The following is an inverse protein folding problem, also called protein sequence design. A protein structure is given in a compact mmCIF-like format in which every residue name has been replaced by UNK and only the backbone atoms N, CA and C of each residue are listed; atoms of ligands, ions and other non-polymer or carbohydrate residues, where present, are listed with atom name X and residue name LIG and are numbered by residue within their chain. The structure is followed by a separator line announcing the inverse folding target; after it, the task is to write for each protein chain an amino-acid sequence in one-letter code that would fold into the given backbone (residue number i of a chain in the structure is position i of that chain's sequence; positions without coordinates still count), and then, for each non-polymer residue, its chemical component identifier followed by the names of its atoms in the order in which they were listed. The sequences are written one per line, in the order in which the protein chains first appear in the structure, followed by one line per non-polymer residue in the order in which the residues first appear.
data_IF_256081919019
#
_entry.id   IF_256081919019
#
_cell.length_a   1.000
_cell.length_b   1.000
_cell.length_c   1.000
_cell.angle_alpha   90.00
_cell.angle_beta   90.00
_cell.angle_gamma   90.00
#
_symmetry.space_group_name_H-M   'P 1'
#
loop_
_entity.id
_entity.type
_entity.pdbx_description
1 polymer ?
#
# COMPACT_ATOMS: atom_id res chain seq x y z
N UNK A 1 -11.78 1.81 -13.58
CA UNK A 1 -11.04 2.13 -12.45
C UNK A 1 -12.20 1.51 -11.68
N UNK A 2 -11.47 0.79 -10.72
CA UNK A 2 -12.22 -0.13 -9.92
C UNK A 2 -11.76 0.28 -8.10
N UNK A 3 -12.07 1.02 -7.35
CA UNK A 3 -11.72 1.57 -5.83
C UNK A 3 -12.35 1.21 -4.80
N UNK A 4 -11.09 0.12 -4.37
CA UNK A 4 -11.53 -0.91 -3.08
C UNK A 4 -10.86 0.13 -1.82
N UNK A 5 -11.74 0.67 -1.20
CA UNK A 5 -11.54 1.12 -0.06
C UNK A 5 -10.99 0.09 1.33
N UNK A 6 -9.55 0.55 1.64
CA UNK A 6 -9.50 -0.19 3.09
C UNK A 6 -10.26 0.33 4.08
N UNK A 7 -10.25 -0.24 5.08
CA UNK A 7 -10.46 -0.25 6.73
C UNK A 7 -9.88 0.97 7.56
N UNK A 8 -8.58 0.80 6.45
CA UNK A 8 -8.17 2.25 7.27
C UNK A 8 -8.11 3.53 5.52
N UNK A 9 -9.30 4.67 6.57
CA UNK A 9 -9.15 5.76 5.34
C UNK A 9 -8.00 6.46 4.64
N UNK A 10 -6.70 6.22 5.15
CA UNK A 10 -5.19 7.02 4.63
C UNK A 10 -4.64 5.93 3.61
N UNK A 11 -4.95 4.55 3.47
CA UNK A 11 -4.76 3.56 2.19
C UNK A 11 -6.06 3.54 1.25
N UNK A 12 -5.89 3.35 0.09
CA UNK A 12 -6.57 3.19 -1.22
C UNK A 12 -6.10 2.35 -2.18
N UNK A 13 -6.63 1.29 -2.82
CA UNK A 13 -6.20 0.81 -3.49
C UNK A 13 -7.13 0.83 -4.71
N UNK A 14 -6.06 1.43 -6.45
CA UNK A 14 -6.82 1.18 -7.29
C UNK A 14 -6.66 0.06 -8.14
N UNK A 15 -7.27 -0.18 -9.42
CA UNK A 15 -7.05 -1.46 -10.02
C UNK A 15 -7.43 -0.60 -11.56
N UNK A 16 -6.78 -0.68 -12.56
CA UNK A 16 -7.02 0.19 -13.43
C UNK A 16 -7.62 -0.62 -14.59
N UNK A 17 -8.14 -1.88 -14.04
CA UNK A 17 -8.26 -3.44 -14.88
C UNK A 17 -6.88 -3.72 -16.19
N UNK A 18 -6.20 -3.48 -15.97
CA UNK A 18 -4.75 -4.44 -16.29
C UNK A 18 -4.13 -4.74 -15.80
N UNK A 19 -2.32 -5.19 -15.96
CA UNK A 19 -2.02 -6.56 -15.51
C UNK A 19 -1.58 -6.14 -14.26
N UNK A 20 -1.84 -4.70 -13.17
CA UNK A 20 -1.66 -4.21 -11.89
C UNK A 20 -2.61 -3.27 -11.06
N UNK A 21 -2.24 -2.98 -9.86
CA UNK A 21 -3.33 -2.37 -9.16
C UNK A 21 -1.95 -1.45 -8.33
N UNK A 22 -2.47 0.05 -7.56
CA UNK A 22 -1.55 0.45 -6.80
C UNK A 22 -2.47 0.75 -5.63
N UNK A 23 -1.74 0.78 -5.02
CA UNK A 23 -1.50 0.46 -3.42
C UNK A 23 -0.86 2.47 -2.52
N UNK A 24 -1.91 3.71 -2.61
CA UNK A 24 -1.41 4.63 -2.17
C UNK A 24 -1.76 4.59 -0.78
N UNK A 25 -1.08 4.87 0.05
CA UNK A 25 -0.83 4.98 1.58
C UNK A 25 -0.21 6.46 1.81
N UNK A 26 -1.38 7.67 2.74
CA UNK A 26 -1.11 8.97 2.70
C UNK A 26 -1.14 9.33 4.31
N UNK A 27 -0.25 10.23 4.26
CA UNK A 27 0.04 10.47 6.27
C UNK A 27 0.11 9.42 6.92
N UNK A 28 1.69 8.70 6.07
CA UNK A 28 2.45 7.33 6.74
C UNK A 28 3.30 8.28 7.51
N UNK A 29 3.20 7.87 9.52
CA UNK A 29 4.16 7.83 10.53
C UNK A 29 5.38 6.76 10.59
N UNK A 30 6.10 7.22 11.17
CA UNK A 30 7.48 6.38 11.76
C UNK A 30 6.78 5.02 11.80
N UNK A 31 6.17 4.85 12.83
CA UNK A 31 5.38 3.43 13.39
C UNK A 31 4.57 2.73 12.34
N UNK A 32 4.30 3.21 11.23
CA UNK A 32 3.91 2.36 9.81
C UNK A 32 5.07 1.88 9.17
N UNK A 33 6.18 1.85 9.69
CA UNK A 33 7.43 0.82 9.06
C UNK A 33 7.29 -0.26 9.51
N UNK A 34 7.65 -1.05 8.51
CA UNK A 34 7.05 -2.74 8.18
C UNK A 34 7.37 -3.75 7.14
N UNK A 35 7.01 -5.10 7.32
CA UNK A 35 6.72 -5.64 6.32
C UNK A 35 5.03 -5.72 5.71
N UNK A 36 4.85 -5.52 4.67
CA UNK A 36 3.69 -5.33 3.85
C UNK A 36 3.40 -6.53 3.01
N UNK A 37 2.29 -7.38 2.72
CA UNK A 37 2.26 -7.95 1.66
C UNK A 37 0.82 -7.41 0.37
N UNK A 38 1.59 -7.72 -0.65
CA UNK A 38 0.74 -7.40 -1.87
C UNK A 38 0.12 -8.33 -2.18
N UNK A 39 -0.84 -8.91 -2.06
CA UNK A 39 -1.46 -10.16 -2.36
C UNK A 39 -2.70 -10.50 -3.65
N UNK A 40 -2.95 -11.25 -4.35
CA UNK A 40 -3.74 -11.40 -5.36
C UNK A 40 -4.31 -13.08 -5.10
N UNK A 41 -5.11 -13.23 -4.61
CA UNK A 41 -5.55 -14.93 -4.26
C UNK A 41 -4.67 -15.63 -3.72
N UNK A 42 -4.05 -16.65 -3.67
CA UNK A 42 -3.06 -16.96 -3.26
C UNK A 42 -1.70 -16.80 -3.21
N UNK A 43 -1.24 -15.50 -4.41
CA UNK A 43 0.01 -15.05 -4.71
C UNK A 43 0.06 -14.16 -3.43
N UNK A 44 1.51 -13.86 -3.38
CA UNK A 44 1.68 -12.66 -2.33
C UNK A 44 3.18 -12.45 -2.49
N UNK A 45 3.47 -11.17 -2.78
CA UNK A 45 4.78 -10.50 -2.64
C UNK A 45 5.16 -9.69 -1.33
N UNK A 46 6.17 -9.98 -0.61
CA UNK A 46 6.73 -9.21 0.39
C UNK A 46 7.30 -7.76 0.11
N UNK A 47 6.91 -6.66 0.45
CA UNK A 47 7.17 -4.91 0.68
C UNK A 47 7.75 -4.38 1.70
N UNK A 48 9.02 -4.47 1.67
CA UNK A 48 9.03 -3.83 3.26
C UNK A 48 9.23 -2.16 3.18
N UNK A 49 8.30 -1.70 3.86
CA UNK A 49 8.19 -0.06 4.23
C UNK A 49 8.89 0.57 5.20
N UNK A 50 9.91 1.67 4.64
CA UNK A 50 10.57 2.17 5.62
C UNK A 50 10.23 3.37 5.63
N UNK A 51 9.73 4.21 6.46
CA UNK A 51 8.99 5.29 6.74
C UNK A 51 10.10 6.37 7.94
N UNK A 52 11.13 7.21 6.93
CA UNK A 52 12.12 8.45 7.45
C UNK A 52 11.86 9.60 7.37
N UNK A 53 12.23 10.54 8.59
CA UNK A 53 11.97 11.47 8.51
C UNK A 53 12.89 12.35 7.18
N UNK A 54 12.04 13.33 6.71
CA UNK A 54 12.34 13.97 5.70
C UNK A 54 14.34 14.42 5.75
N UNK A 55 15.27 13.85 4.73
CA UNK A 55 16.56 14.57 5.46
C UNK A 55 16.43 16.51 5.11
N UNK A 56 17.01 17.11 6.02
CA UNK A 56 17.65 18.26 6.08
C UNK A 56 18.42 18.65 5.16
#
# INVERSE_FOLDING_TARGET
ERIGTSQNPSVKISDDGRSSFTVLMTGLRLTDSGWYFCSVGDWQAPVQLMVTKPKQ
#
